data_IF_532170980859
#
_entry.id   IF_532170980859
#
_cell.length_a   1.000
_cell.length_b   1.000
_cell.length_c   1.000
_cell.angle_alpha   90.00
_cell.angle_beta   90.00
_cell.angle_gamma   90.00
#
_symmetry.space_group_name_H-M   'P 1'
#
loop_
_entity.id
_entity.type
_entity.pdbx_description
1 polymer ?
#
# COMPACT_ATOMS: atom_id res chain seq x y z
N UNK A 1 -7.67 0.22 -9.72
CA UNK A 1 -6.14 -0.61 -9.88
C UNK A 1 -5.88 -0.95 -7.75
N UNK A 2 -5.97 -1.88 -7.27
CA UNK A 2 -5.92 -2.06 -5.92
C UNK A 2 -4.48 -2.17 -5.48
N UNK A 3 -4.47 -0.68 -5.02
CA UNK A 3 -2.97 -0.82 -4.07
C UNK A 3 -2.67 -1.27 -2.77
N UNK A 4 -1.48 -1.85 -2.23
CA UNK A 4 -0.88 -2.32 -0.77
C UNK A 4 0.30 -1.25 -0.98
N UNK A 5 0.67 -0.39 0.04
CA UNK A 5 1.70 0.21 0.41
C UNK A 5 2.61 -0.78 1.43
N UNK A 6 3.98 -0.75 1.37
CA UNK A 6 4.82 -1.41 2.29
C UNK A 6 6.12 -0.73 1.91
N UNK A 7 6.71 -0.12 3.23
CA UNK A 7 7.75 0.46 3.78
C UNK A 7 8.13 0.45 5.30
N UNK A 8 9.25 0.57 5.35
CA UNK A 8 9.51 0.44 6.82
C UNK A 8 9.33 2.19 7.60
N UNK A 9 9.93 2.77 6.53
CA UNK A 9 9.52 4.24 6.77
C UNK A 9 8.25 4.68 6.61
N UNK A 10 7.95 5.30 7.88
CA UNK A 10 6.78 5.92 7.83
C UNK A 10 6.37 6.99 6.58
N UNK A 11 7.66 8.20 6.72
CA UNK A 11 7.62 9.47 6.16
C UNK A 11 7.30 8.85 4.72
N UNK A 12 8.12 7.92 4.19
CA UNK A 12 7.98 7.11 2.96
C UNK A 12 6.57 6.97 2.46
N UNK A 13 6.02 5.72 3.28
CA UNK A 13 4.62 5.38 3.22
C UNK A 13 3.54 6.83 3.15
N UNK A 14 3.73 7.42 3.45
CA UNK A 14 2.55 9.01 3.17
C UNK A 14 2.90 9.43 2.35
N UNK A 15 4.02 9.72 1.89
CA UNK A 15 4.55 10.92 1.02
C UNK A 15 3.97 9.66 -0.47
N UNK A 16 4.16 8.52 -0.75
CA UNK A 16 3.73 7.78 -1.77
C UNK A 16 2.37 7.51 -1.66
N UNK A 17 1.86 7.12 -0.74
CA UNK A 17 -0.05 7.31 -0.02
C UNK A 17 -0.58 9.00 -0.90
N UNK A 18 0.08 9.46 -0.80
CA UNK A 18 -0.50 11.08 -1.02
C UNK A 18 0.30 11.08 -2.76
N UNK A 19 0.93 10.77 -3.06
CA UNK A 19 1.16 10.66 -4.46
C UNK A 19 0.22 9.88 -5.44
N UNK A 20 -0.09 8.83 -4.58
CA UNK A 20 -0.68 7.64 -5.62
C UNK A 20 -2.70 8.40 -5.38
N UNK A 21 -2.69 8.90 -4.59
CA UNK A 21 -4.04 9.64 -4.07
C UNK A 21 -4.67 10.40 -5.11
N UNK A 22 -3.89 11.08 -5.69
CA UNK A 22 -3.74 12.15 -7.04
C UNK A 22 -4.53 11.17 -8.14
N UNK A 23 -4.54 10.23 -8.36
CA UNK A 23 -5.14 9.40 -9.56
C UNK A 23 -5.99 8.38 -8.80
N UNK A 24 -7.56 9.28 -9.45
CA UNK A 24 -8.94 8.65 -9.32
C UNK A 24 -9.22 6.97 -9.41
N UNK A 25 -8.26 6.43 -10.30
CA UNK A 25 -8.11 5.05 -10.97
C UNK A 25 -7.33 4.04 -9.67
N UNK A 26 -6.90 4.77 -8.57
CA UNK A 26 -5.89 3.39 -7.86
C UNK A 26 -6.87 3.82 -6.28
N UNK A 27 -7.00 2.66 -5.64
CA UNK A 27 -7.87 2.73 -4.57
C UNK A 27 -6.63 1.84 -3.64
N UNK A 28 -6.26 2.50 -2.75
CA UNK A 28 -5.50 2.27 -1.87
C UNK A 28 -5.99 1.52 -0.85
N UNK A 29 -5.85 0.20 -0.67
CA UNK A 29 -6.72 -1.17 -0.01
C UNK A 29 -5.90 -0.99 1.70
N UNK A 30 -4.60 -0.12 1.95
CA UNK A 30 -3.90 -0.10 3.44
C UNK A 30 -2.52 -0.08 2.81
N UNK A 31 -1.81 0.32 4.77
CA UNK A 31 -0.18 0.48 4.36
C UNK A 31 -0.05 -0.68 5.15
N UNK A 32 1.47 -1.01 4.98
CA UNK A 32 2.27 -2.28 6.02
C UNK A 32 3.80 -1.38 5.86
N UNK A 33 4.39 -1.82 7.33
CA UNK A 33 5.15 -1.59 8.13
C UNK A 33 6.60 -2.16 7.88
N UNK A 34 6.17 -3.91 7.59
CA UNK A 34 7.30 -5.15 6.96
C UNK A 34 6.78 -6.10 6.90
N UNK A 35 7.61 -6.65 6.46
CA UNK A 35 7.10 -8.20 5.67
C UNK A 35 5.78 -8.77 6.29
N UNK A 36 5.87 -9.31 7.14
CA UNK A 36 5.13 -9.92 8.24
C UNK A 36 3.44 -9.19 7.98
N UNK A 37 3.05 -8.38 8.28
CA UNK A 37 1.97 -7.71 8.35
C UNK A 37 1.69 -7.28 7.19
N UNK A 38 2.58 -6.95 5.82
CA UNK A 38 2.29 -6.95 4.56
C UNK A 38 1.80 -8.27 3.93
N UNK A 39 2.33 -9.56 4.11
CA UNK A 39 2.04 -10.64 3.78
C UNK A 39 0.38 -11.29 4.05
N UNK A 40 0.28 -11.09 5.56
CA UNK A 40 -1.19 -10.98 6.37
C UNK A 40 -1.94 -10.09 5.39
N UNK A 41 -1.92 -9.11 4.76
CA UNK A 41 -2.80 -7.73 3.97
C UNK A 41 -2.68 -8.38 2.53
N UNK A 42 -1.52 -8.74 1.79
CA UNK A 42 -1.99 -9.71 0.84
C UNK A 42 -2.26 -10.28 0.50
N UNK A 43 -2.34 -11.41 1.53
CA UNK A 43 -3.39 -12.85 1.54
C UNK A 43 -5.10 -12.12 1.76
N UNK A 44 -5.05 -11.37 2.79
CA UNK A 44 -6.48 -11.05 2.66
C UNK A 44 -7.43 -10.38 1.71
N UNK A 45 -6.34 -9.03 1.74
CA UNK A 45 -7.12 -8.32 0.46
C UNK A 45 -7.04 -8.38 -1.05
N UNK A 46 -5.63 -9.31 -1.13
CA UNK A 46 -5.79 -9.66 -2.61
C UNK A 46 -5.17 -8.50 -3.88
N UNK A 47 -3.99 -7.49 -3.55
CA UNK A 47 -4.39 -6.49 -3.80
C UNK A 47 -3.81 -6.57 -5.69
N UNK A 48 -4.11 -5.87 -6.60
CA UNK A 48 -3.49 -5.73 -7.74
C UNK A 48 -1.80 -5.26 -7.58
N UNK A 49 -1.55 -4.61 -7.24
CA UNK A 49 -0.06 -3.80 -6.96
C UNK A 49 0.53 -4.05 -5.81
N UNK A 50 1.61 -4.37 -5.46
CA UNK A 50 2.25 -3.88 -3.70
C UNK A 50 3.37 -2.91 -4.52
N UNK A 51 3.32 -1.80 -3.72
CA UNK A 51 4.58 -0.99 -3.75
C UNK A 51 5.58 -1.03 -2.32
#
# INVERSE_FOLDING_TARGET
>A
MRVLVVDDERLARKELISLLSQNDNIEILGEAPNVDEAKEKIESLQPDVVF
#
